data_IF_727179314532
#
_entry.id   IF_727179314532
#
_cell.length_a   1.000
_cell.length_b   1.000
_cell.length_c   1.000
_cell.angle_alpha   90.00
_cell.angle_beta   90.00
_cell.angle_gamma   90.00
#
_symmetry.space_group_name_H-M   'P 1'
#
loop_
_entity.id
_entity.type
_entity.pdbx_description
1 polymer ?
#
# COMPACT_ATOMS: atom_id res chain seq x y z
N UNK A 1 -18.35 2.77 -0.52
CA UNK A 1 -17.47 2.68 0.71
C UNK A 1 -16.18 3.22 -0.23
N UNK A 2 -15.38 4.20 0.47
CA UNK A 2 -14.20 4.81 0.43
C UNK A 2 -13.25 4.19 -0.64
N UNK A 3 -12.69 3.81 -1.42
CA UNK A 3 -11.61 3.00 -2.41
C UNK A 3 -10.36 3.65 -2.04
N UNK A 4 -9.49 3.04 -1.28
CA UNK A 4 -8.00 3.36 -0.77
C UNK A 4 -7.22 2.94 -1.75
N UNK A 5 -5.68 3.44 -2.09
CA UNK A 5 -4.61 3.00 -2.95
C UNK A 5 -3.73 3.35 -2.05
N UNK A 6 -2.47 2.83 -2.39
CA UNK A 6 -1.72 2.54 -1.12
C UNK A 6 -0.46 2.67 -2.33
N UNK A 7 0.71 3.01 -1.52
CA UNK A 7 2.31 3.79 -2.34
C UNK A 7 3.14 3.23 -1.09
N UNK A 8 4.05 2.59 -1.70
CA UNK A 8 5.48 2.11 -1.47
C UNK A 8 6.54 3.14 -1.72
N UNK A 9 7.36 2.82 -0.55
CA UNK A 9 9.10 3.25 -0.98
C UNK A 9 10.00 3.19 0.42
N UNK A 10 11.23 2.41 0.33
CA UNK A 10 12.11 2.17 1.23
C UNK A 10 11.19 2.15 2.60
N UNK A 11 10.32 0.68 2.09
CA UNK A 11 10.02 0.20 3.63
C UNK A 11 8.94 1.19 4.20
N UNK A 12 8.32 2.21 3.80
CA UNK A 12 7.02 2.71 4.48
C UNK A 12 6.13 2.77 2.96
N UNK A 13 4.77 2.60 3.96
CA UNK A 13 3.27 2.57 3.13
C UNK A 13 2.36 4.02 3.45
N UNK A 14 2.31 4.64 2.40
CA UNK A 14 1.35 5.68 2.21
C UNK A 14 -0.34 4.90 1.51
N UNK A 15 -0.99 5.32 2.67
CA UNK A 15 -2.66 5.18 2.20
C UNK A 15 -2.97 6.44 1.84
N UNK A 16 -4.05 6.16 1.03
CA UNK A 16 -4.78 7.39 0.39
C UNK A 16 -6.01 7.22 -0.41
N UNK A 17 -7.21 8.25 -0.04
CA UNK A 17 -8.70 7.78 -0.63
C UNK A 17 -8.24 7.91 -2.32
N UNK A 18 -8.72 6.93 -2.98
CA UNK A 18 -8.34 7.24 -4.45
C UNK A 18 -9.02 8.53 -5.05
N UNK A 19 -9.99 8.73 -4.88
CA UNK A 19 -10.14 10.35 -5.60
C UNK A 19 -9.97 11.74 -4.50
N UNK A 20 -8.83 11.07 -3.95
CA UNK A 20 -8.12 12.69 -3.28
C UNK A 20 -7.05 12.99 -3.38
N UNK A 21 -7.13 14.26 -3.94
CA UNK A 21 -5.71 15.57 -4.04
C UNK A 21 -4.98 14.84 -3.78
N UNK A 22 -4.63 14.43 -2.30
CA UNK A 22 -3.33 13.81 -1.82
C UNK A 22 -3.19 12.52 -2.24
N UNK A 23 -4.20 11.59 -2.91
CA UNK A 23 -3.57 10.23 -3.72
C UNK A 23 -3.21 10.96 -5.63
N UNK A 24 -3.87 11.96 -5.60
CA UNK A 24 -2.79 12.16 -6.88
C UNK A 24 -1.34 12.86 -6.91
N UNK A 25 -1.35 13.76 -5.65
CA UNK A 25 0.13 13.68 -5.34
C UNK A 25 1.22 12.61 -4.75
N UNK A 26 0.66 11.67 -4.40
CA UNK A 26 1.39 10.52 -4.30
C UNK A 26 1.90 9.46 -5.71
N UNK A 27 0.85 9.76 -6.42
CA UNK A 27 1.05 9.20 -7.57
C UNK A 27 2.24 10.19 -8.71
N UNK A 28 2.14 11.41 -8.69
CA UNK A 28 3.11 12.14 -9.02
C UNK A 28 4.12 11.83 -8.73
N UNK A 29 4.54 10.95 -7.16
CA UNK A 29 5.57 11.33 -6.67
C UNK A 29 7.02 10.32 -7.30
N UNK A 30 8.27 10.81 -8.10
CA UNK A 30 8.86 9.33 -8.20
C UNK A 30 9.41 8.58 -7.14
N UNK A 31 9.17 9.16 -6.05
CA UNK A 31 9.90 8.42 -4.51
C UNK A 31 8.63 7.05 -4.81
N UNK A 32 7.55 7.10 -5.16
CA UNK A 32 6.43 6.87 -4.34
C UNK A 32 6.32 5.13 -5.87
N UNK A 33 5.96 4.15 -5.24
CA UNK A 33 5.67 3.14 -6.27
C UNK A 33 4.50 3.11 -5.64
N UNK A 34 3.31 2.96 -6.62
CA UNK A 34 1.52 2.42 -6.75
C UNK A 34 1.78 0.91 -6.46
N UNK A 35 1.10 0.43 -5.23
CA UNK A 35 0.84 -0.66 -4.99
C UNK A 35 -0.45 -1.10 -5.92
N UNK A 36 -0.25 -2.27 -7.06
CA UNK A 36 -1.70 -2.49 -7.81
C UNK A 36 -2.91 -3.61 -6.79
N UNK A 37 -3.00 -2.46 -6.32
CA UNK A 37 -3.95 -3.15 -4.91
C UNK A 37 -5.27 -2.11 -4.79
N UNK A 38 -6.32 -2.02 -4.75
CA UNK A 38 -7.14 -1.10 -3.85
C UNK A 38 -8.18 -2.08 -3.11
N UNK A 39 -8.37 -1.40 -2.18
CA UNK A 39 -9.55 -1.94 -0.94
C UNK A 39 -10.33 -0.93 -0.56
N UNK A 40 -11.29 -1.60 -1.19
CA UNK A 40 -12.79 -0.74 -0.23
C UNK A 40 -13.22 -0.61 1.39
N UNK A 41 -12.75 0.07 2.14
CA UNK A 41 -12.51 0.08 3.34
C UNK A 41 -13.73 1.40 3.98
N UNK A 42 -14.14 1.48 5.34
CA UNK A 42 -14.55 2.37 5.65
C UNK A 42 -13.70 3.57 6.24
N UNK A 43 -12.63 3.11 6.89
CA UNK A 43 -11.76 3.51 7.40
C UNK A 43 -10.22 3.30 6.76
N UNK A 44 -8.99 4.03 7.21
CA UNK A 44 -8.23 4.16 6.82
C UNK A 44 -7.70 2.00 7.42
N UNK A 45 -7.62 2.43 8.49
CA UNK A 45 -6.84 1.12 9.01
C UNK A 45 -7.69 -0.13 8.82
N UNK A 46 -8.84 -0.10 8.09
CA UNK A 46 -9.26 -1.27 7.93
C UNK A 46 -8.88 -1.62 6.06
N UNK A 47 -8.47 -0.57 5.25
CA UNK A 47 -7.67 -0.32 4.21
C UNK A 47 -6.69 -1.25 4.22
N UNK A 48 -5.65 -0.94 5.48
CA UNK A 48 -4.54 -1.39 5.76
C UNK A 48 -4.39 -2.58 6.14
N UNK A 49 -5.53 -3.24 6.98
CA UNK A 49 -5.84 -4.92 6.99
C UNK A 49 -5.51 -5.56 6.02
N UNK A 50 -6.50 -5.45 4.75
CA UNK A 50 -6.99 -5.56 3.80
C UNK A 50 -5.83 -5.75 2.78
N UNK A 51 -5.00 -4.80 2.58
CA UNK A 51 -3.64 -4.57 1.84
C UNK A 51 -2.57 -5.85 2.90
N UNK A 52 -2.78 -6.13 3.96
CA UNK A 52 -1.90 -6.45 4.51
C UNK A 52 -1.97 -8.14 4.44
N UNK A 53 -3.24 -8.70 4.65
CA UNK A 53 -3.75 -9.74 4.46
C UNK A 53 -3.95 -10.57 2.69
N UNK A 54 -3.86 -9.32 1.61
CA UNK A 54 -3.26 -9.36 0.72
C UNK A 54 -2.00 -10.18 0.11
N UNK A 55 -1.39 -8.93 1.34
CA UNK A 55 0.26 -9.59 0.76
C UNK A 55 0.74 -10.11 1.78
N UNK A 56 0.24 -11.09 2.66
CA UNK A 56 0.61 -12.07 3.28
C UNK A 56 -0.02 -13.37 1.92
N UNK A 57 -1.14 -13.56 1.59
CA UNK A 57 -1.67 -14.25 0.63
C UNK A 57 -1.16 -14.40 -0.91
N UNK A 58 -0.54 -13.12 -0.64
CA UNK A 58 0.09 -13.21 -2.33
C UNK A 58 1.46 -12.63 -2.42
N UNK A 59 2.43 -13.52 -2.10
CA UNK A 59 3.90 -13.29 -2.08
C UNK A 59 4.20 -13.33 -3.48
N UNK A 60 3.51 -13.73 -4.56
CA UNK A 60 4.19 -13.44 -5.94
C UNK A 60 4.25 -11.99 -6.60
N UNK A 61 2.87 -11.21 -5.81
CA UNK A 61 3.28 -9.67 -6.14
C UNK A 61 3.96 -9.11 -5.18
N UNK A 62 4.39 -9.65 -4.19
CA UNK A 62 5.50 -8.97 -3.79
C UNK A 62 7.22 -9.17 -4.23
N UNK A 63 7.20 -10.04 -5.48
CA UNK A 63 8.55 -10.33 -6.27
C UNK A 63 8.71 -9.25 -7.29
N UNK A 64 7.44 -8.21 -7.75
CA UNK A 64 7.60 -7.24 -8.20
C UNK A 64 8.26 -5.87 -7.65
N UNK A 65 7.99 -5.91 -6.27
CA UNK A 65 8.96 -4.99 -4.85
C UNK A 65 10.24 -5.18 -5.20
N UNK A 66 10.89 -6.51 -5.80
CA UNK A 66 12.39 -6.58 -5.78
C UNK A 66 12.89 -6.76 -4.39
N UNK A 67 13.41 -8.29 -4.44
CA UNK A 67 14.24 -8.50 -3.35
C UNK A 67 13.66 -8.44 -1.67
N UNK A 68 14.00 -9.87 -0.80
CA UNK A 68 13.99 -10.01 -0.03
C UNK A 68 13.44 -9.34 1.23
N UNK A 69 14.02 -7.81 1.07
CA UNK A 69 13.65 -6.87 2.56
C UNK A 69 12.34 -6.01 2.60
N UNK A 70 11.67 -5.92 1.36
CA UNK A 70 10.22 -5.32 1.24
C UNK A 70 9.40 -5.54 2.09
N UNK A 71 9.12 -6.90 2.14
CA UNK A 71 7.71 -8.03 2.60
C UNK A 71 7.72 -7.61 4.05
N UNK A 72 8.90 -7.68 5.13
CA UNK A 72 8.45 -7.48 6.27
C UNK A 72 8.30 -6.13 6.74
N UNK A 73 9.37 -5.65 6.41
CA UNK A 73 9.23 -3.84 6.26
C UNK A 73 8.02 -3.32 6.11
N UNK A 74 7.31 -3.38 4.77
CA UNK A 74 6.17 -3.04 4.92
C UNK A 74 4.90 -3.32 5.66
N UNK A 75 4.93 -4.83 6.14
CA UNK A 75 3.88 -5.44 6.94
C UNK A 75 4.43 -4.92 8.48
N UNK A 76 5.48 -4.53 8.56
CA UNK A 76 5.91 -4.12 10.11
C UNK A 76 5.41 -1.77 9.96
N UNK A 77 5.78 -1.60 8.68
CA UNK A 77 5.40 -0.08 8.56
C UNK A 77 3.41 -0.16 9.12
N UNK A 78 3.02 -0.82 7.97
CA UNK A 78 1.55 -1.09 8.29
C UNK A 78 1.09 -1.21 10.02
N UNK A 79 1.76 -1.99 11.35
CA UNK A 79 1.45 -2.10 12.57
C UNK A 79 1.90 -0.44 13.43
N UNK A 80 2.76 -0.02 12.55
CA UNK A 80 3.23 0.81 13.35
C UNK A 80 1.45 2.00 12.87
#
# INVERSE_FOLDING_TARGET
MPKYVFFASNGLVKTAISDSVYAEQLSSSPELKIIEFEAEANDKHEAQLKLKSHLEQNTETLKDFGGDVTLSSIIESLLR
#
